data_IF_416610861724
#
_entry.id   IF_416610861724
#
_cell.length_a   1.000
_cell.length_b   1.000
_cell.length_c   1.000
_cell.angle_alpha   90.00
_cell.angle_beta   90.00
_cell.angle_gamma   90.00
#
_symmetry.space_group_name_H-M   'P 1'
#
loop_
_entity.id
_entity.type
_entity.pdbx_description
1 polymer ?
#
# COMPACT_ATOMS: atom_id res chain seq x y z
N UNK A 1 -24.20 3.66 13.56
CA UNK A 1 -23.69 4.78 12.49
C UNK A 1 -22.31 5.00 12.88
N UNK A 2 -21.45 3.76 12.61
CA UNK A 2 -20.24 3.12 12.60
C UNK A 2 -19.44 3.02 11.20
N UNK A 3 -20.07 2.58 10.15
CA UNK A 3 -19.63 2.54 8.70
C UNK A 3 -18.65 3.99 8.43
N UNK A 4 -19.52 5.14 8.42
CA UNK A 4 -18.99 5.90 8.14
C UNK A 4 -17.50 6.60 8.83
N UNK A 5 -17.49 5.75 9.63
CA UNK A 5 -15.85 6.51 10.20
C UNK A 5 -14.55 5.78 10.19
N UNK A 6 -15.48 4.50 10.01
CA UNK A 6 -14.29 3.49 9.09
C UNK A 6 -14.19 3.70 8.05
N UNK A 7 -15.15 4.17 7.41
CA UNK A 7 -14.76 4.45 5.87
C UNK A 7 -13.74 5.32 5.89
N UNK A 8 -14.23 6.52 6.78
CA UNK A 8 -13.35 7.62 6.70
C UNK A 8 -12.06 7.41 7.34
N UNK A 9 -11.92 6.61 7.84
CA UNK A 9 -10.29 6.12 8.79
C UNK A 9 -9.61 5.46 7.88
N UNK A 10 -10.44 4.34 7.00
CA UNK A 10 -9.94 3.93 5.75
C UNK A 10 -9.07 4.88 4.27
N UNK A 11 -10.14 5.26 4.18
CA UNK A 11 -9.63 6.74 2.99
C UNK A 11 -8.67 7.74 3.67
N UNK A 12 -8.75 8.25 4.79
CA UNK A 12 -7.56 9.10 5.17
C UNK A 12 -5.75 8.27 5.52
N UNK A 13 -6.31 6.95 6.02
CA UNK A 13 -5.14 6.09 6.18
C UNK A 13 -4.72 5.74 4.67
N UNK A 14 -5.40 5.26 3.67
CA UNK A 14 -4.73 5.15 2.70
C UNK A 14 -4.48 6.17 1.79
N UNK A 15 -4.80 7.68 2.01
CA UNK A 15 -4.45 8.51 1.09
C UNK A 15 -3.31 9.08 1.44
N UNK A 16 -3.06 9.07 2.86
CA UNK A 16 -1.73 9.36 3.55
C UNK A 16 -0.63 8.75 3.39
N UNK A 17 -0.53 7.17 3.74
CA UNK A 17 0.31 5.93 2.65
C UNK A 17 0.29 6.29 1.52
N UNK A 18 -0.53 6.27 0.71
CA UNK A 18 -0.44 6.07 -0.94
C UNK A 18 0.30 7.74 -1.35
N UNK A 19 0.59 8.83 -0.48
CA UNK A 19 0.84 10.28 -0.84
C UNK A 19 2.17 9.91 -0.48
N UNK A 20 2.90 9.79 0.51
CA UNK A 20 3.99 9.32 1.02
C UNK A 20 4.64 8.16 0.46
N UNK A 21 4.27 7.39 -0.32
CA UNK A 21 4.69 5.95 -1.09
C UNK A 21 4.94 6.72 -2.57
N UNK A 22 3.94 7.54 -3.12
CA UNK A 22 4.14 7.67 -4.10
C UNK A 22 5.54 8.95 -4.38
N UNK A 23 5.67 9.97 -3.29
CA UNK A 23 6.82 10.68 -2.89
C UNK A 23 8.00 9.96 -3.21
N UNK A 24 8.20 8.36 -1.96
CA UNK A 24 9.21 7.84 -2.18
C UNK A 24 9.45 7.43 -3.78
N UNK A 25 8.71 7.09 -4.48
CA UNK A 25 8.70 6.60 -6.06
C UNK A 25 9.58 7.72 -6.82
N UNK A 26 9.01 8.68 -6.41
CA UNK A 26 9.61 10.14 -7.39
C UNK A 26 10.74 10.31 -7.17
N UNK A 27 11.42 10.23 -5.74
CA UNK A 27 12.94 10.17 -5.40
C UNK A 27 13.37 8.77 -5.75
N UNK A 28 13.27 7.79 -5.42
CA UNK A 28 13.89 6.82 -5.54
C UNK A 28 12.60 5.56 -6.49
N UNK A 29 12.61 4.80 -7.31
CA UNK A 29 12.06 4.30 -7.72
C UNK A 29 12.59 2.88 -7.21
N UNK A 30 13.35 2.13 -7.20
CA UNK A 30 14.54 1.20 -6.86
C UNK A 30 14.17 0.75 -5.20
N UNK A 31 14.75 1.88 -4.24
CA UNK A 31 14.42 2.19 -3.30
C UNK A 31 12.83 1.75 -2.46
N UNK A 32 12.00 2.44 -3.61
CA UNK A 32 10.78 2.44 -3.27
C UNK A 32 10.06 1.13 -3.36
N UNK A 33 10.55 0.46 -4.17
CA UNK A 33 10.12 -1.09 -4.49
C UNK A 33 10.19 -2.01 -3.64
N UNK A 34 11.35 -1.65 -2.89
CA UNK A 34 12.27 -2.93 -2.19
C UNK A 34 11.43 -2.35 -1.03
N UNK A 35 11.14 -1.42 -0.51
CA UNK A 35 10.46 -1.06 0.92
C UNK A 35 8.90 -1.27 0.96
N UNK A 36 8.30 -0.77 0.14
CA UNK A 36 7.29 -1.14 -0.05
C UNK A 36 6.37 -2.81 0.11
N UNK A 37 7.72 -3.26 -0.66
CA UNK A 37 7.46 -5.47 -0.66
C UNK A 37 7.50 -5.41 1.00
N UNK A 38 9.07 -4.63 1.70
CA UNK A 38 9.49 -5.59 2.92
C UNK A 38 7.88 -5.15 3.67
N UNK A 39 7.26 -3.95 3.83
CA UNK A 39 6.64 -3.63 4.45
C UNK A 39 5.15 -4.10 4.51
N UNK A 40 4.34 -4.40 2.90
CA UNK A 40 3.73 -5.37 2.50
C UNK A 40 4.18 -7.07 3.80
N UNK A 41 4.95 -7.32 3.56
CA UNK A 41 5.28 -8.81 4.28
C UNK A 41 4.87 -8.78 5.34
N UNK A 42 5.43 -7.89 6.24
CA UNK A 42 5.07 -7.33 7.55
C UNK A 42 3.16 -7.24 7.67
N UNK A 43 2.74 -6.43 6.97
CA UNK A 43 1.65 -5.98 7.28
C UNK A 43 0.67 -7.14 7.21
N UNK A 44 0.59 -8.41 5.93
CA UNK A 44 -0.24 -9.53 5.67
C UNK A 44 0.40 -10.20 7.24
N UNK A 45 1.30 -10.47 7.54
CA UNK A 45 2.29 -11.27 8.61
C UNK A 45 0.78 -10.63 9.93
N UNK A 46 0.42 -9.16 9.67
CA UNK A 46 -0.21 -8.55 11.05
C UNK A 46 -1.57 -8.98 10.69
N UNK A 47 -1.84 -8.85 9.70
CA UNK A 47 -3.49 -9.65 9.25
C UNK A 47 -3.70 -10.66 9.50
N UNK A 48 -2.97 -11.89 9.16
CA UNK A 48 -3.08 -13.13 9.22
C UNK A 48 -2.87 -13.58 10.77
N UNK A 49 -1.62 -12.80 11.67
CA UNK A 49 -2.07 -13.43 12.69
C UNK A 49 -3.12 -12.46 13.77
N UNK A 50 -3.96 -12.78 13.40
CA UNK A 50 -5.66 -12.18 14.45
C UNK A 50 -5.09 -11.96 15.34
N UNK A 51 -3.63 -11.72 15.99
CA UNK A 51 -3.31 -11.86 17.77
C UNK A 51 -3.65 -10.25 18.30
N UNK A 52 -4.40 -9.56 18.15
CA UNK A 52 -4.38 -8.20 17.71
C UNK A 52 -4.97 -7.24 19.04
N UNK A 53 -6.42 -7.78 19.11
CA UNK A 53 -7.31 -7.42 20.00
C UNK A 53 -7.49 -5.89 19.67
N UNK A 54 -7.32 -5.72 18.21
CA UNK A 54 -7.14 -4.08 17.96
C UNK A 54 -8.80 -3.69 17.61
N UNK A 55 -9.56 -4.23 17.59
CA UNK A 55 -10.73 -4.40 16.54
C UNK A 55 -10.68 -4.09 15.45
N UNK A 56 -12.22 -3.59 14.94
CA UNK A 56 -12.39 -3.41 13.95
C UNK A 56 -11.47 -1.96 13.36
N UNK A 57 -11.16 -1.19 14.37
CA UNK A 57 -10.56 0.29 14.09
C UNK A 57 -8.85 -0.20 13.60
N UNK A 58 -8.56 -1.45 14.30
CA UNK A 58 -7.19 -1.61 13.70
C UNK A 58 -6.74 -2.24 12.66
N UNK A 59 -7.83 -2.98 12.27
CA UNK A 59 -8.27 -3.74 11.45
C UNK A 59 -8.33 -3.02 9.91
N UNK A 60 -9.24 -2.25 10.18
CA UNK A 60 -9.36 -0.94 8.84
C UNK A 60 -8.17 -0.16 8.62
N UNK A 61 -7.48 0.30 9.25
CA UNK A 61 -6.25 1.14 9.15
C UNK A 61 -4.91 -0.21 8.57
N UNK A 62 -4.98 -1.06 9.11
CA UNK A 62 -4.20 -1.97 8.20
C UNK A 62 -4.26 -2.61 6.93
N UNK A 63 -5.51 -2.67 6.72
CA UNK A 63 -6.09 -2.81 5.56
C UNK A 63 -6.28 -1.51 4.25
N UNK A 64 -6.19 -0.99 5.03
CA UNK A 64 -6.12 0.85 4.34
C UNK A 64 -4.44 1.17 3.87
N UNK A 65 -3.83 0.72 4.94
CA UNK A 65 -2.26 0.33 4.80
C UNK A 65 -1.53 -0.45 3.25
N UNK A 66 -2.50 -2.01 3.27
CA UNK A 66 -2.12 -2.62 2.63
C UNK A 66 -2.72 -2.01 0.62
N UNK A 67 -3.54 -1.77 1.27
CA UNK A 67 -4.22 -0.96 -0.34
C UNK A 67 -3.11 -0.06 -0.79
N UNK A 68 -3.07 0.70 0.06
CA UNK A 68 -2.23 2.23 -0.43
C UNK A 68 -1.01 1.20 -1.35
N UNK A 69 -0.17 0.59 -0.31
CA UNK A 69 1.21 -0.12 -0.67
C UNK A 69 1.01 -1.40 -2.14
N UNK A 70 -0.16 -1.89 -2.01
CA UNK A 70 -0.37 -2.90 -3.43
C UNK A 70 -0.78 -1.72 -4.88
N UNK A 71 -1.33 -0.65 -4.32
CA UNK A 71 -1.89 0.37 -5.20
C UNK A 71 -0.56 0.98 -5.85
N UNK A 72 0.02 1.17 -4.99
CA UNK A 72 1.51 2.02 -5.69
C UNK A 72 2.64 1.16 -6.44
N UNK A 73 2.81 -0.24 -6.16
CA UNK A 73 3.71 -1.15 -6.42
C UNK A 73 3.14 -2.03 -8.01
N UNK A 74 1.44 -2.01 -7.69
CA UNK A 74 0.77 -1.96 -9.04
C UNK A 74 0.92 -0.99 -10.33
N UNK A 75 1.15 0.50 -9.94
CA UNK A 75 1.55 1.92 -10.63
C UNK A 75 2.77 1.19 -11.07
N UNK A 76 4.00 0.89 -10.38
CA UNK A 76 5.21 1.01 -10.63
C UNK A 76 5.55 -0.67 -11.39
N UNK A 77 4.41 -1.55 -11.19
CA UNK A 77 4.79 -2.39 -12.32
C UNK A 77 3.89 -2.31 -13.87
N UNK A 78 3.13 -1.74 -13.88
CA UNK A 78 2.62 -0.61 -15.15
C UNK A 78 3.53 0.17 -16.21
N UNK A 79 4.29 0.65 -14.92
CA UNK A 79 5.09 1.98 -15.85
C UNK A 79 6.14 1.10 -16.07
N UNK A 80 6.68 -0.32 -15.66
CA UNK A 80 7.97 -0.92 -16.36
C UNK A 80 7.37 -1.58 -17.78
N UNK A 81 6.19 -2.42 -17.57
CA UNK A 81 5.56 -3.11 -18.92
C UNK A 81 5.79 -2.22 -19.50
N UNK A 82 5.14 -1.29 -20.18
CA UNK A 82 5.36 -0.08 -20.56
C UNK A 82 6.73 0.61 -21.51
N UNK A 83 8.03 0.19 -21.01
CA UNK A 83 9.23 0.78 -21.15
C UNK A 83 9.76 -0.53 -21.82
N UNK A 84 9.39 -2.03 -21.79
CA UNK A 84 10.02 -3.12 -22.29
C UNK A 84 9.04 -3.44 -23.54
N UNK A 85 8.01 -2.77 -23.83
CA UNK A 85 7.48 -3.09 -24.95
C UNK A 85 7.63 -2.28 -26.59
N UNK A 86 8.69 -1.57 -25.69
CA UNK A 86 9.98 -0.54 -26.76
C UNK A 86 11.01 -1.19 -27.01
N UNK A 87 11.02 -2.04 -26.62
CA UNK A 87 12.57 -2.44 -27.09
C UNK A 87 12.09 -4.36 -27.81
N UNK A 88 11.38 -4.31 -28.91
CA UNK A 88 11.26 -5.57 -29.68
C UNK A 88 11.96 -4.96 -31.33
N UNK A 89 13.04 -5.14 -31.86
CA UNK A 89 13.45 -5.50 -33.33
C UNK A 89 12.46 -5.69 -34.20
#
# INVERSE_FOLDING_TARGET
>A
MCSNYLDELYDNTFESVYEALVELVRKDPRRALQQIRGILKSLYVRQGNDWSGRGVVGDTGIDASIAAHESVLADLASRRTSRDEKESP
#
